data_IF_230185663526
#
_entry.id   IF_230185663526
#
_cell.length_a   1.000
_cell.length_b   1.000
_cell.length_c   1.000
_cell.angle_alpha   90.00
_cell.angle_beta   90.00
_cell.angle_gamma   90.00
#
_symmetry.space_group_name_H-M   'P 1'
#
loop_
_entity.id
_entity.type
_entity.pdbx_description
1 polymer ?
#
# COMPACT_ATOMS: atom_id res chain seq x y z
N UNK A 1 -19.40 -41.75 18.91
CA UNK A 1 -18.43 -40.97 18.00
C UNK A 1 -19.37 -39.65 17.00
N UNK A 2 -20.83 -40.08 16.53
CA UNK A 2 -21.35 -38.73 15.51
C UNK A 2 -22.03 -38.09 16.27
N UNK A 3 -22.26 -38.04 17.63
CA UNK A 3 -22.50 -36.91 18.44
C UNK A 3 -21.33 -35.71 18.79
N UNK A 4 -19.77 -36.24 18.87
CA UNK A 4 -19.04 -35.61 19.42
C UNK A 4 -18.25 -34.92 17.84
N UNK A 5 -18.46 -35.45 17.16
CA UNK A 5 -18.13 -34.97 15.45
C UNK A 5 -19.31 -33.50 15.27
N UNK A 6 -20.63 -33.70 15.53
CA UNK A 6 -21.60 -32.52 15.58
C UNK A 6 -21.59 -31.50 16.58
N UNK A 7 -20.52 -31.99 18.23
CA UNK A 7 -20.45 -30.78 18.24
C UNK A 7 -18.96 -30.02 18.65
N UNK A 8 -18.31 -30.58 18.13
CA UNK A 8 -17.14 -30.04 17.58
C UNK A 8 -17.23 -29.26 16.51
N UNK A 9 -18.06 -29.33 15.37
CA UNK A 9 -18.41 -28.10 14.51
C UNK A 9 -19.01 -27.25 14.67
N UNK A 10 -20.42 -27.62 15.97
CA UNK A 10 -20.88 -26.64 16.80
C UNK A 10 -19.91 -25.34 16.83
N UNK A 11 -18.97 -25.98 17.87
CA UNK A 11 -17.31 -25.16 18.19
C UNK A 11 -16.93 -24.36 17.71
N UNK A 12 -16.90 -24.68 16.53
CA UNK A 12 -16.21 -24.04 15.28
C UNK A 12 -16.35 -22.73 14.26
N UNK A 13 -18.14 -23.05 14.66
CA UNK A 13 -18.77 -21.87 14.18
C UNK A 13 -19.17 -21.02 14.95
N UNK A 14 -18.99 -21.06 16.36
CA UNK A 14 -19.00 -19.97 16.96
C UNK A 14 -17.61 -19.31 17.56
N UNK A 15 -16.80 -19.71 16.85
CA UNK A 15 -15.17 -19.58 16.60
C UNK A 15 -15.22 -18.54 15.53
N UNK A 16 -15.51 -18.41 15.00
CA UNK A 16 -15.46 -17.59 13.97
C UNK A 16 -15.18 -16.07 14.08
N UNK A 17 -14.25 -15.28 13.94
CA UNK A 17 -13.50 -14.71 14.72
C UNK A 17 -14.59 -13.08 14.22
N UNK A 18 -15.49 -12.79 14.76
CA UNK A 18 -16.37 -11.91 14.80
C UNK A 18 -14.91 -10.91 14.70
N UNK A 19 -14.47 -10.06 13.32
CA UNK A 19 -14.27 -8.68 13.43
C UNK A 19 -14.60 -7.39 13.69
N UNK A 20 -14.63 -6.93 14.89
CA UNK A 20 -14.88 -5.75 15.08
C UNK A 20 -14.36 -4.48 14.54
N UNK A 21 -14.51 -3.67 14.21
CA UNK A 21 -14.42 -2.71 13.51
C UNK A 21 -14.38 -1.51 14.83
N UNK A 22 -13.66 -1.25 15.76
CA UNK A 22 -13.76 -0.17 16.73
C UNK A 22 -13.21 1.30 16.02
N UNK A 23 -14.05 2.25 15.83
CA UNK A 23 -13.54 3.64 15.25
C UNK A 23 -15.08 4.35 15.09
N UNK A 24 -14.76 6.03 14.95
CA UNK A 24 -15.87 6.89 14.23
C UNK A 24 -15.93 6.58 12.70
N UNK A 25 -17.46 6.17 12.09
CA UNK A 25 -17.19 6.20 10.83
C UNK A 25 -17.34 7.78 10.30
N UNK A 26 -17.80 8.20 11.42
CA UNK A 26 -17.31 10.05 11.09
C UNK A 26 -16.14 10.72 11.55
N UNK A 27 -15.50 11.62 10.53
CA UNK A 27 -14.25 12.37 11.13
C UNK A 27 -14.86 13.86 11.36
N UNK A 28 -14.86 13.60 12.70
CA UNK A 28 -15.32 15.08 13.36
C UNK A 28 -14.37 16.22 12.46
N UNK A 29 -15.10 17.63 12.39
CA UNK A 29 -14.19 18.48 12.05
C UNK A 29 -14.04 18.32 10.65
N UNK A 30 -14.68 17.66 9.55
CA UNK A 30 -14.04 17.41 8.31
C UNK A 30 -12.53 17.28 8.10
N UNK A 31 -12.00 18.31 7.16
CA UNK A 31 -10.77 17.95 6.59
C UNK A 31 -9.94 18.49 8.04
N UNK A 32 -10.29 18.84 9.10
CA UNK A 32 -8.71 19.67 10.22
C UNK A 32 -8.80 17.86 11.12
N UNK A 33 -10.59 17.46 11.17
CA UNK A 33 -10.06 16.27 11.69
C UNK A 33 -9.02 15.22 11.18
N UNK A 34 -9.06 15.44 9.89
CA UNK A 34 -8.36 14.14 8.57
C UNK A 34 -7.15 14.74 9.21
N UNK A 35 -6.29 15.65 8.81
CA UNK A 35 -5.04 16.59 9.18
C UNK A 35 -4.77 16.14 10.75
N UNK A 36 -5.34 16.35 11.84
CA UNK A 36 -5.00 15.53 12.76
C UNK A 36 -4.78 14.02 12.93
N UNK A 37 -5.53 13.26 12.35
CA UNK A 37 -5.42 12.15 12.20
C UNK A 37 -4.32 11.45 11.45
N UNK A 38 -4.00 12.28 10.27
CA UNK A 38 -2.77 12.07 9.60
C UNK A 38 -1.59 12.41 9.89
N UNK A 39 -1.50 13.44 11.10
CA UNK A 39 -0.41 14.31 12.32
C UNK A 39 -0.14 13.20 13.08
N UNK A 40 -1.30 12.74 13.60
CA UNK A 40 -0.89 11.36 14.83
C UNK A 40 -0.04 10.60 14.29
N UNK A 41 0.03 9.95 13.11
CA UNK A 41 0.83 9.16 12.45
C UNK A 41 1.86 9.30 11.36
N UNK A 42 2.62 10.36 12.19
CA UNK A 42 3.50 11.19 11.26
C UNK A 42 3.60 11.00 9.96
N UNK A 43 2.40 11.08 9.30
CA UNK A 43 1.62 11.59 8.02
C UNK A 43 1.20 12.90 7.16
N UNK A 44 1.49 12.59 6.49
CA UNK A 44 0.67 14.45 6.13
C UNK A 44 -1.06 13.79 5.11
N UNK A 45 -2.22 14.61 5.19
CA UNK A 45 -3.00 14.87 4.62
C UNK A 45 -3.12 15.31 3.09
N UNK A 46 -3.15 13.84 1.90
CA UNK A 46 -2.97 14.14 1.03
C UNK A 46 -4.46 14.33 0.40
N UNK A 47 -5.56 13.74 0.81
CA UNK A 47 -7.09 14.09 0.05
C UNK A 47 -7.97 13.00 1.19
N UNK A 48 -9.40 13.36 0.97
CA UNK A 48 -10.76 12.98 1.50
C UNK A 48 -11.35 11.70 0.64
N UNK A 49 -11.95 11.27 1.09
CA UNK A 49 -12.85 9.56 0.54
C UNK A 49 -14.49 10.61 1.11
N UNK A 50 -15.49 10.92 0.22
CA UNK A 50 -16.45 10.73 0.60
C UNK A 50 -17.16 9.29 -0.23
N UNK A 51 -17.76 8.74 1.27
CA UNK A 51 -18.34 7.52 1.38
C UNK A 51 -19.59 7.39 1.45
N UNK A 52 -20.43 8.83 0.81
CA UNK A 52 -22.46 8.94 0.81
C UNK A 52 -22.02 9.56 2.46
N UNK A 53 -23.61 9.01 2.92
CA UNK A 53 -23.89 9.76 4.12
C UNK A 53 -23.86 9.42 5.49
N UNK A 54 -22.52 8.27 5.76
CA UNK A 54 -21.91 8.02 6.73
C UNK A 54 -20.63 7.59 6.90
N UNK A 55 -19.85 8.14 6.00
CA UNK A 55 -18.58 8.04 6.75
C UNK A 55 -18.00 9.02 5.27
N UNK A 56 -16.62 9.21 5.84
CA UNK A 56 -15.66 10.18 5.66
C UNK A 56 -14.41 9.33 6.03
N UNK A 57 -13.39 9.42 4.83
CA UNK A 57 -11.95 8.56 4.49
C UNK A 57 -11.07 9.47 4.43
N UNK A 58 -10.19 9.58 5.71
CA UNK A 58 -8.68 10.68 4.97
C UNK A 58 -7.87 9.24 4.33
N UNK A 59 -7.17 10.12 3.28
CA UNK A 59 -5.69 9.56 2.83
C UNK A 59 -4.75 10.55 3.59
N UNK A 60 -4.21 9.04 4.11
CA UNK A 60 -2.24 9.76 4.35
C UNK A 60 -1.28 9.78 3.65
N UNK A 61 -0.43 10.62 3.42
CA UNK A 61 0.97 9.70 2.76
C UNK A 61 2.26 9.94 3.42
N UNK A 62 2.91 9.25 3.85
CA UNK A 62 4.19 9.42 4.86
C UNK A 62 5.09 10.45 3.77
N UNK A 63 5.14 11.40 4.43
CA UNK A 63 6.91 12.18 3.63
C UNK A 63 7.68 11.54 3.27
N UNK A 64 7.76 11.81 1.91
CA UNK A 64 8.62 11.48 0.89
C UNK A 64 10.24 11.51 1.81
N UNK A 65 11.02 10.23 2.58
CA UNK A 65 12.15 10.71 2.78
C UNK A 65 12.95 11.19 1.77
N UNK A 66 13.18 12.28 2.02
CA UNK A 66 14.13 13.22 0.63
C UNK A 66 15.44 12.04 0.89
N UNK A 67 15.18 11.23 -0.29
CA UNK A 67 16.63 10.15 -0.24
C UNK A 67 17.23 10.38 -0.91
N UNK A 68 18.03 11.47 -0.40
CA UNK A 68 19.57 11.60 -0.76
C UNK A 68 19.98 10.84 -1.97
N UNK A 69 20.26 10.97 -3.20
CA UNK A 69 21.04 10.08 -4.03
C UNK A 69 21.86 9.31 -3.79
N UNK A 70 22.91 9.77 -3.04
CA UNK A 70 24.08 9.10 -2.00
C UNK A 70 23.52 7.93 -0.90
N UNK A 71 22.27 7.84 -0.29
CA UNK A 71 21.32 6.55 0.36
C UNK A 71 20.77 5.43 -0.63
N UNK A 72 20.27 5.81 -2.13
CA UNK A 72 19.57 5.31 -2.78
C UNK A 72 20.77 4.46 -3.54
N UNK A 73 22.15 4.86 -3.42
CA UNK A 73 23.17 4.26 -4.37
C UNK A 73 23.51 3.36 -3.37
N UNK A 74 23.41 3.14 -1.89
CA UNK A 74 23.60 2.01 -0.54
C UNK A 74 22.01 0.67 -0.65
N UNK A 75 21.10 1.22 -1.32
CA UNK A 75 20.19 0.70 -0.97
C UNK A 75 19.42 -0.38 -2.40
N UNK A 76 20.13 0.46 -3.55
CA UNK A 76 20.68 -0.23 -4.81
C UNK A 76 22.01 -1.48 -4.43
N UNK A 77 22.74 -1.47 -3.99
CA UNK A 77 23.40 -2.13 -3.68
C UNK A 77 23.23 -3.51 -2.61
N UNK A 78 22.23 -2.94 -1.58
CA UNK A 78 21.65 -3.92 -0.74
C UNK A 78 21.15 -4.85 -1.02
N UNK A 79 19.94 -4.45 -2.31
CA UNK A 79 18.72 -5.25 -3.03
C UNK A 79 19.76 -6.05 -4.26
N UNK A 80 21.03 -6.03 -4.01
CA UNK A 80 21.66 -7.00 -5.38
C UNK A 80 21.79 -8.24 -4.87
N UNK A 81 21.87 -8.76 -3.54
CA UNK A 81 21.96 -9.90 -3.20
C UNK A 81 21.05 -11.33 -3.67
N UNK A 82 19.70 -10.66 -4.12
CA UNK A 82 18.64 -11.41 -4.90
C UNK A 82 17.60 -10.96 -6.11
N UNK A 83 18.05 -9.86 -6.53
CA UNK A 83 17.37 -9.22 -8.11
C UNK A 83 17.81 -8.54 -8.90
N UNK A 84 19.16 -8.82 -8.86
CA UNK A 84 20.08 -8.57 -10.21
C UNK A 84 20.19 -8.51 -11.41
N UNK A 85 19.94 -10.10 -11.79
CA UNK A 85 19.38 -10.10 -12.78
C UNK A 85 18.15 -10.00 -13.70
N UNK A 86 16.77 -9.52 -12.78
CA UNK A 86 15.55 -9.42 -13.23
C UNK A 86 15.25 -8.07 -13.45
N UNK A 87 15.92 -7.06 -12.74
CA UNK A 87 16.08 -5.46 -12.92
C UNK A 87 17.02 -5.42 -14.14
N UNK A 88 18.34 -5.86 -14.38
CA UNK A 88 19.09 -5.62 -15.57
C UNK A 88 18.46 -6.09 -16.92
N UNK A 89 17.62 -7.39 -16.73
CA UNK A 89 16.97 -7.84 -17.89
C UNK A 89 15.80 -6.44 -18.39
N UNK A 90 15.07 -6.25 -17.52
CA UNK A 90 14.21 -5.07 -17.86
C UNK A 90 14.63 -3.92 -18.41
N UNK A 91 16.05 -3.49 -18.06
CA UNK A 91 16.25 -2.07 -18.09
C UNK A 91 16.66 -2.22 -19.34
N UNK A 92 17.54 -3.51 -20.03
CA UNK A 92 18.08 -4.30 -21.38
C UNK A 92 16.71 -3.85 -22.46
N UNK A 93 15.81 -4.28 -21.99
CA UNK A 93 14.36 -4.80 -22.92
C UNK A 93 13.62 -3.39 -23.31
N UNK A 94 13.78 -2.45 -22.59
CA UNK A 94 13.90 -0.92 -22.73
C UNK A 94 14.34 0.06 -23.43
N UNK A 95 15.48 -0.43 -23.60
CA UNK A 95 16.82 0.30 -24.08
C UNK A 95 16.39 -0.70 -25.24
N UNK A 96 16.40 -1.74 -25.73
CA UNK A 96 16.14 -1.77 -27.02
C UNK A 96 15.15 -1.29 -27.81
N UNK A 97 13.49 -1.26 -27.49
CA UNK A 97 12.60 -0.93 -27.93
C UNK A 97 12.65 0.22 -28.44
N UNK A 98 13.33 1.55 -27.39
CA UNK A 98 13.57 2.72 -27.61
C UNK A 98 14.63 3.20 -28.97
N UNK A 99 15.76 1.86 -29.00
CA UNK A 99 16.55 2.21 -29.93
C UNK A 99 15.61 1.80 -31.32
N UNK A 100 14.53 0.76 -31.28
CA UNK A 100 13.96 0.66 -32.36
C UNK A 100 12.85 1.44 -32.76
N UNK A 101 12.63 2.34 -32.09
CA UNK A 101 11.49 3.41 -31.98
C UNK A 101 12.37 4.38 -32.58
N UNK A 102 13.46 4.96 -32.40
CA UNK A 102 14.40 5.83 -33.05
C UNK A 102 15.01 5.24 -34.54
N UNK A 103 14.90 3.97 -34.29
CA UNK A 103 15.00 3.71 -36.30
C UNK A 103 13.92 3.75 -36.93
N UNK A 104 12.90 3.22 -36.50
CA UNK A 104 11.64 3.68 -37.58
C UNK A 104 10.92 5.69 -37.60
N UNK A 105 11.41 6.16 -36.58
CA UNK A 105 11.10 7.62 -37.05
C UNK A 105 12.36 8.65 -38.14
N UNK A 106 13.38 7.40 -38.56
CA UNK A 106 14.00 7.58 -39.50
C UNK A 106 13.99 7.22 -41.10
N UNK A 107 12.97 6.87 -41.25
CA UNK A 107 12.89 5.65 -42.82
C UNK A 107 11.42 6.72 -42.91
#
# INVERSE_FOLDING_TARGET
MKKIYLFLIMLFVLSSCRTQFYGSPYIEEGRFGCEKICASWDMELVGMVAMGEYSNGCICQKPEADLSINEVGQSIILSSKGTGAAVAAMLTQMQNEDDEAAARSHR
#
